data_IF_550160970971
#
_entry.id   IF_550160970971
#
_cell.length_a   1.000
_cell.length_b   1.000
_cell.length_c   1.000
_cell.angle_alpha   90.00
_cell.angle_beta   90.00
_cell.angle_gamma   90.00
#
_symmetry.space_group_name_H-M   'P 1'
#
loop_
_entity.id
_entity.type
_entity.pdbx_description
1 polymer ?
#
# COMPACT_ATOMS: atom_id res chain seq x y z
N UNK A 1 6.18 3.26 -11.03
CA UNK A 1 5.34 3.41 -11.68
C UNK A 1 4.21 2.13 -12.34
N UNK A 2 2.78 2.44 -11.97
CA UNK A 2 2.30 1.32 -12.41
C UNK A 2 1.96 1.30 -13.88
N UNK A 3 2.27 -0.04 -14.08
CA UNK A 3 2.20 -0.47 -15.98
C UNK A 3 0.72 -1.12 -16.21
N UNK A 4 0.44 -1.39 -17.37
CA UNK A 4 -0.74 -2.33 -17.98
C UNK A 4 -0.33 -3.75 -17.51
N UNK A 5 1.11 -4.22 -17.66
CA UNK A 5 1.39 -5.33 -17.33
C UNK A 5 1.74 -5.66 -15.72
N UNK A 6 1.45 -5.04 -15.10
CA UNK A 6 1.55 -5.27 -13.68
C UNK A 6 -0.13 -5.15 -13.24
N UNK A 7 -0.93 -4.10 -14.06
CA UNK A 7 -2.81 -4.97 -14.11
C UNK A 7 -2.90 -6.24 -14.32
N UNK A 8 -2.49 -6.37 -15.42
CA UNK A 8 -2.68 -8.12 -16.21
C UNK A 8 -2.43 -9.05 -15.48
N UNK A 9 -1.15 -8.74 -14.70
CA UNK A 9 -0.67 -10.06 -13.77
C UNK A 9 -1.46 -10.03 -12.68
N UNK A 10 -1.92 -8.80 -11.49
CA UNK A 10 -2.55 -8.86 -10.47
C UNK A 10 -3.77 -9.30 -10.82
N UNK A 11 -4.67 -9.04 -12.18
CA UNK A 11 -5.61 -9.86 -12.93
C UNK A 11 -5.62 -11.49 -12.40
N UNK A 12 -4.87 -11.72 -13.14
CA UNK A 12 -4.02 -13.55 -13.16
C UNK A 12 -4.20 -13.69 -11.64
N UNK A 13 -2.84 -13.02 -11.05
CA UNK A 13 -2.88 -13.64 -9.39
C UNK A 13 -4.34 -13.79 -8.55
N UNK A 14 -4.81 -12.81 -8.89
CA UNK A 14 -6.14 -12.18 -7.77
C UNK A 14 -7.12 -13.05 -8.46
N UNK A 15 -7.55 -13.28 -9.54
CA UNK A 15 -8.78 -13.66 -10.33
C UNK A 15 -9.59 -12.92 -10.67
N UNK A 16 -8.92 -11.27 -10.03
CA UNK A 16 -9.98 -10.22 -10.92
C UNK A 16 -10.13 -9.72 -12.31
N UNK A 17 -10.76 -10.26 -12.84
CA UNK A 17 -10.77 -10.11 -14.63
C UNK A 17 -11.85 -8.72 -14.33
N UNK A 18 -12.33 -7.86 -13.61
CA UNK A 18 -12.97 -7.14 -13.82
C UNK A 18 -13.27 -6.45 -15.25
N UNK A 19 -13.83 -6.03 -16.01
CA UNK A 19 -13.89 -5.18 -17.60
C UNK A 19 -13.05 -4.26 -16.93
N UNK A 20 -13.58 -3.02 -16.49
CA UNK A 20 -12.92 -2.01 -16.05
C UNK A 20 -11.25 -1.91 -15.58
N UNK A 21 -10.78 -3.50 -15.44
CA UNK A 21 -9.06 -3.26 -15.53
C UNK A 21 -8.65 -4.33 -16.30
N UNK A 22 -9.30 -4.18 -16.77
CA UNK A 22 -8.46 -5.71 -18.22
C UNK A 22 -9.59 -5.53 -19.99
N UNK A 23 -10.41 -4.13 -19.54
CA UNK A 23 -11.09 -4.68 -20.78
C UNK A 23 -11.26 -2.91 -21.17
N UNK A 24 -10.26 -2.63 -22.43
CA UNK A 24 -10.14 -1.27 -22.58
C UNK A 24 -11.07 -0.23 -23.30
N UNK A 25 -11.58 -1.29 -24.18
CA UNK A 25 -13.40 -0.82 -24.91
C UNK A 25 -14.33 -0.67 -24.00
N UNK A 26 -14.42 -1.62 -22.89
CA UNK A 26 -15.34 -1.15 -22.14
C UNK A 26 -15.08 0.10 -21.20
N UNK A 27 -13.95 0.00 -20.56
CA UNK A 27 -13.09 1.06 -19.82
C UNK A 27 -13.26 2.13 -19.88
N UNK A 28 -13.33 2.98 -21.72
CA UNK A 28 -13.49 3.46 -22.59
C UNK A 28 -15.24 4.39 -21.95
N UNK A 29 -16.18 3.09 -22.20
CA UNK A 29 -17.61 3.68 -21.63
C UNK A 29 -17.83 4.15 -20.15
N UNK A 30 -16.99 4.27 -19.32
CA UNK A 30 -17.10 4.73 -17.45
C UNK A 30 -16.84 5.83 -18.03
N UNK A 31 -17.13 6.36 -16.87
CA UNK A 31 -16.83 7.47 -16.49
C UNK A 31 -15.23 7.85 -16.26
N UNK A 32 -14.04 6.83 -16.07
CA UNK A 32 -12.71 6.91 -15.62
C UNK A 32 -12.37 7.11 -17.12
N UNK A 33 -13.18 6.74 -18.54
CA UNK A 33 -12.33 6.46 -19.79
C UNK A 33 -11.45 5.75 -20.35
N UNK A 34 -10.77 5.23 -19.49
CA UNK A 34 -9.67 4.15 -20.06
C UNK A 34 -9.82 3.14 -18.51
N UNK A 35 -8.79 1.91 -18.66
CA UNK A 35 -8.71 1.17 -17.40
C UNK A 35 -8.04 1.54 -16.28
N UNK A 36 -8.40 1.46 -15.40
CA UNK A 36 -7.84 1.33 -13.96
C UNK A 36 -7.32 0.77 -13.03
N UNK A 37 -6.41 0.76 -12.65
CA UNK A 37 -5.36 -0.17 -11.68
C UNK A 37 -6.75 -1.00 -10.45
N UNK A 38 -6.47 -2.08 -10.07
CA UNK A 38 -7.22 -2.62 -8.77
C UNK A 38 -6.66 -1.83 -7.69
N UNK A 39 -7.54 -1.61 -6.69
CA UNK A 39 -7.38 -0.92 -5.43
C UNK A 39 -6.59 -1.69 -4.85
N UNK A 40 -6.34 -2.81 -4.81
CA UNK A 40 -6.01 -4.28 -4.20
C UNK A 40 -4.32 -4.02 -4.97
N UNK A 41 -4.14 -3.93 -6.20
CA UNK A 41 -3.28 -3.72 -6.52
C UNK A 41 -2.07 -2.41 -5.81
N UNK A 42 -2.86 -1.32 -5.60
CA UNK A 42 -1.91 -0.59 -5.15
C UNK A 42 -1.52 -0.26 -4.18
N UNK A 43 -2.48 -1.07 -2.98
CA UNK A 43 -2.12 -1.42 -1.53
C UNK A 43 -1.06 -2.21 -1.29
N UNK A 44 -1.08 -3.39 -1.76
CA UNK A 44 0.20 -3.98 -2.22
C UNK A 44 1.65 -3.45 -2.58
N UNK A 45 1.72 -2.32 -3.45
CA UNK A 45 2.60 -2.24 -3.85
C UNK A 45 2.71 -0.95 -3.19
N UNK A 46 2.01 -0.49 -2.70
CA UNK A 46 2.56 0.59 -1.09
C UNK A 46 3.21 -0.09 -0.31
N UNK A 47 2.63 -1.44 0.33
CA UNK A 47 3.14 -1.82 1.11
C UNK A 47 4.56 -2.50 0.99
N UNK A 48 4.54 -3.05 -0.76
CA UNK A 48 5.66 -3.45 -1.08
C UNK A 48 6.74 -2.18 -0.98
N UNK A 49 6.97 -0.96 -1.52
CA UNK A 49 7.67 0.02 -0.88
C UNK A 49 7.58 0.45 0.09
N UNK A 50 7.40 0.36 1.45
CA UNK A 50 6.97 0.63 2.15
C UNK A 50 7.76 -0.64 3.57
N UNK A 51 8.18 -1.50 3.09
CA UNK A 51 8.72 -1.95 4.23
C UNK A 51 9.89 -1.61 4.84
N UNK A 52 10.70 -1.34 4.16
CA UNK A 52 11.90 -0.70 4.73
C UNK A 52 12.15 0.82 4.75
N UNK A 53 10.80 1.54 4.42
CA UNK A 53 10.66 2.73 5.07
C UNK A 53 10.22 3.48 6.28
N UNK A 54 10.61 3.50 7.10
CA UNK A 54 11.94 3.60 7.72
C UNK A 54 12.08 2.06 7.72
N UNK A 55 13.75 2.45 7.77
CA UNK A 55 14.53 0.75 7.60
C UNK A 55 14.08 0.80 9.44
N UNK A 56 13.65 -0.86 8.98
CA UNK A 56 13.49 -1.58 10.17
C UNK A 56 12.98 -2.93 9.96
N UNK A 57 13.04 -3.73 10.96
CA UNK A 57 12.79 -5.39 10.55
C UNK A 57 11.46 -5.38 10.56
N UNK A 58 10.43 -5.58 9.77
CA UNK A 58 9.29 -6.03 9.79
C UNK A 58 8.67 -7.70 10.20
N UNK A 59 8.48 -8.25 11.20
CA UNK A 59 8.05 -9.48 11.13
C UNK A 59 6.91 -9.37 10.31
N UNK A 60 5.56 -9.20 10.64
CA UNK A 60 4.21 -9.28 9.66
C UNK A 60 3.41 -8.20 9.87
N UNK A 61 2.37 -8.21 8.98
CA UNK A 61 1.48 -6.86 9.04
C UNK A 61 0.10 -7.99 9.84
N UNK A 62 -0.18 -7.29 11.09
CA UNK A 62 -1.21 -8.18 11.72
C UNK A 62 -2.35 -7.64 11.80
N UNK A 63 -2.33 -6.08 11.22
CA UNK A 63 -4.01 -5.52 11.30
C UNK A 63 -4.04 -4.52 10.03
N UNK A 64 -5.16 -4.63 9.29
CA UNK A 64 -5.54 -3.10 8.72
C UNK A 64 -6.78 -3.28 8.98
N UNK A 65 -6.35 -1.57 9.57
CA UNK A 65 -7.23 -1.02 10.26
C UNK A 65 -8.62 -0.27 9.30
N UNK A 66 -7.76 0.47 8.46
CA UNK A 66 -9.25 1.25 7.05
C UNK A 66 -8.35 1.28 6.13
N UNK A 67 -8.90 1.45 5.01
CA UNK A 67 -8.48 1.81 3.42
C UNK A 67 -9.42 2.33 3.03
N UNK A 68 -9.18 3.69 2.07
CA UNK A 68 -10.04 4.35 1.40
C UNK A 68 -9.36 4.62 0.27
N UNK A 69 -10.22 4.52 -0.58
CA UNK A 69 -9.67 4.43 -2.47
C UNK A 69 -10.06 5.81 -2.87
N UNK A 70 -9.42 6.65 -2.43
CA UNK A 70 -9.62 8.35 -2.95
C UNK A 70 -9.67 8.16 -3.89
N UNK A 71 -9.29 7.56 -5.60
CA UNK A 71 -9.31 8.15 -6.55
C UNK A 71 -8.53 7.18 -7.32
N UNK A 72 -8.75 6.89 -8.40
CA UNK A 72 -8.68 5.95 -9.41
C UNK A 72 -6.95 5.95 -9.54
N UNK A 73 -6.48 4.82 -10.16
CA UNK A 73 -4.79 4.96 -10.32
C UNK A 73 -4.94 4.39 -11.87
N UNK A 74 -4.51 5.07 -12.66
CA UNK A 74 -4.17 4.39 -14.43
C UNK A 74 -3.05 3.96 -14.25
N UNK A 75 -2.84 2.93 -15.55
CA UNK A 75 -1.65 2.89 -16.04
C UNK A 75 -0.88 3.73 -16.37
N UNK A 76 0.58 3.95 -15.71
CA UNK A 76 1.23 4.70 -16.27
C UNK A 76 1.38 5.75 -15.21
N UNK A 77 0.81 6.33 -14.00
CA UNK A 77 0.89 6.61 -12.56
C UNK A 77 2.12 6.37 -12.00
N UNK A 78 2.77 7.27 -11.55
CA UNK A 78 3.86 7.23 -10.67
C UNK A 78 3.67 7.46 -9.10
N UNK A 79 3.31 6.41 -8.25
CA UNK A 79 3.00 6.32 -7.16
C UNK A 79 4.44 6.57 -5.82
N UNK A 80 4.40 7.30 -5.34
CA UNK A 80 4.72 7.62 -3.95
C UNK A 80 4.36 7.08 -2.67
N UNK A 81 4.40 7.30 -1.40
CA UNK A 81 4.40 6.33 -0.10
C UNK A 81 4.56 7.68 0.93
N UNK A 82 3.33 8.54 1.27
CA UNK A 82 3.80 9.32 2.75
C UNK A 82 3.66 8.30 3.85
N UNK A 83 4.67 7.72 5.00
CA UNK A 83 4.38 7.58 5.90
C UNK A 83 4.49 8.45 7.33
N UNK A 84 3.49 7.87 8.33
CA UNK A 84 2.94 8.27 9.37
C UNK A 84 3.47 7.20 11.09
N UNK A 85 4.17 7.68 11.53
CA UNK A 85 3.94 6.74 12.90
C UNK A 85 2.71 7.59 13.22
N UNK A 86 1.86 6.71 13.86
CA UNK A 86 0.48 6.64 14.64
C UNK A 86 0.82 6.60 15.99
N UNK A 87 1.21 5.08 16.21
CA UNK A 87 1.65 4.82 17.47
C UNK A 87 2.35 3.32 17.60
N UNK A 88 3.26 3.49 18.89
CA UNK A 88 3.96 2.42 19.15
C UNK A 88 3.89 1.42 20.19
N UNK A 89 4.02 0.62 20.63
CA UNK A 89 3.46 -0.13 21.65
C UNK A 89 4.68 -1.77 21.53
N UNK A 90 5.40 -1.28 22.90
CA UNK A 90 6.72 -2.81 23.00
C UNK A 90 5.86 -3.61 23.14
N UNK A 91 6.34 -5.04 22.96
CA UNK A 91 5.20 -6.15 23.57
C UNK A 91 6.83 -7.39 23.39
N UNK A 92 6.44 -8.45 24.16
CA UNK A 92 6.68 -9.60 24.10
C UNK A 92 8.29 -9.38 25.41
N UNK A 93 7.81 -8.84 25.84
CA UNK A 93 9.36 -8.59 26.80
C UNK A 93 10.21 -7.09 26.65
N UNK A 94 9.44 -6.79 25.69
CA UNK A 94 10.13 -5.31 24.59
C UNK A 94 11.00 -5.82 23.26
N UNK A 95 10.86 -6.80 22.94
CA UNK A 95 11.77 -7.52 22.08
C UNK A 95 11.30 -7.33 20.45
N UNK A 96 9.96 -7.30 20.69
CA UNK A 96 9.16 -6.65 19.30
C UNK A 96 8.31 -5.36 19.89
N UNK A 97 7.79 -5.09 18.56
CA UNK A 97 6.82 -3.64 18.69
C UNK A 97 5.83 -3.80 17.67
N UNK A 98 4.36 -3.14 18.14
CA UNK A 98 3.67 -3.27 17.34
C UNK A 98 3.77 -1.64 17.26
N UNK A 99 3.74 -1.22 15.35
CA UNK A 99 4.21 -0.13 14.85
C UNK A 99 2.15 0.00 14.38
N UNK A 100 1.53 1.55 14.79
CA UNK A 100 0.28 1.82 13.85
C UNK A 100 0.86 3.12 12.86
N UNK A 101 0.73 2.63 11.59
CA UNK A 101 1.20 3.36 10.71
C UNK A 101 -0.04 4.01 9.76
N UNK A 102 0.39 5.43 9.59
CA UNK A 102 -0.83 5.79 8.25
C UNK A 102 0.00 6.10 7.20
N UNK A 103 -0.81 5.57 6.01
CA UNK A 103 0.09 5.26 4.45
C UNK A 103 -1.09 6.22 3.27
N UNK A 104 -0.44 7.30 3.07
CA UNK A 104 -1.00 7.95 2.03
C UNK A 104 -0.35 7.61 0.89
N UNK A 105 -1.04 6.95 -0.23
CA UNK A 105 -0.31 7.09 -1.71
C UNK A 105 -0.68 8.13 -2.33
N UNK A 106 -0.10 8.45 -2.98
CA UNK A 106 0.25 9.97 -3.92
C UNK A 106 0.75 9.58 -5.38
N UNK A 107 -0.07 10.72 -6.25
CA UNK A 107 0.11 10.18 -7.33
C UNK A 107 0.85 11.47 -7.73
N UNK A 108 1.63 11.07 -9.14
CA UNK A 108 2.91 12.33 -10.06
C UNK A 108 2.11 13.96 -9.73
N UNK A 109 1.05 14.03 -9.66
CA UNK A 109 0.31 15.45 -9.32
C UNK A 109 -0.20 15.80 -7.77
N UNK A 110 0.97 14.70 -7.04
CA UNK A 110 0.36 15.35 -5.47
C UNK A 110 -0.89 14.98 -5.11
N UNK A 111 -1.68 14.07 -5.49
CA UNK A 111 -3.00 13.83 -5.35
C UNK A 111 -3.01 12.33 -4.77
N UNK A 112 -3.77 12.40 -3.65
CA UNK A 112 -3.79 11.19 -2.29
C UNK A 112 -4.76 10.55 -3.19
N UNK A 113 -4.58 9.33 -3.44
CA UNK A 113 -5.11 8.21 -4.71
C UNK A 113 -5.74 7.23 -3.63
N UNK A 114 -4.74 7.17 -2.31
CA UNK A 114 -5.43 6.04 -1.40
C UNK A 114 -4.50 6.23 -0.06
N UNK A 115 -5.63 6.13 0.94
CA UNK A 115 -4.97 6.10 2.38
C UNK A 115 -5.25 5.09 3.37
N UNK A 116 -4.73 4.39 4.64
CA UNK A 116 -4.89 3.85 5.30
C UNK A 116 -4.09 3.44 6.00
N UNK A 117 -4.68 3.04 7.30
CA UNK A 117 -3.98 2.76 8.53
C UNK A 117 -3.43 1.00 8.72
N UNK A 118 -2.98 0.69 8.69
CA UNK A 118 -2.21 -0.87 9.46
C UNK A 118 -1.25 -1.01 10.69
N UNK A 119 -1.18 -1.94 11.10
CA UNK A 119 -0.03 -2.12 12.77
C UNK A 119 0.54 -3.26 11.74
N UNK A 120 1.80 -2.95 11.73
CA UNK A 120 2.54 -4.14 11.76
C UNK A 120 3.71 -4.67 12.87
N UNK A 121 4.05 -5.47 13.17
CA UNK A 121 4.91 -6.34 14.58
C UNK A 121 6.78 -6.32 13.72
N UNK A 122 7.20 -5.67 14.41
CA UNK A 122 8.69 -5.07 13.89
C UNK A 122 9.27 -5.52 15.39
N UNK A 123 10.91 -5.87 15.06
CA UNK A 123 11.84 -6.42 15.46
C UNK A 123 12.08 -4.90 16.52
N UNK A 124 11.96 -4.64 17.92
CA UNK A 124 12.65 -3.74 18.95
C UNK A 124 13.74 -3.58 18.74
N UNK A 125 14.57 -2.31 18.54
CA UNK A 125 15.96 -2.31 18.43
C UNK A 125 16.66 -2.55 20.17
N UNK A 126 17.31 -2.81 20.50
CA UNK A 126 18.29 -3.55 21.53
C UNK A 126 18.38 -2.17 22.55
N UNK A 127 17.83 -2.47 23.47
CA UNK A 127 18.35 -1.41 24.27
C UNK A 127 19.53 -1.11 23.91
N UNK A 128 19.79 0.09 24.40
CA UNK A 128 21.31 0.35 24.09
C UNK A 128 21.55 0.36 25.60
N UNK A 129 22.86 -0.47 25.51
CA UNK A 129 23.59 -1.33 26.43
C UNK A 129 23.67 -0.76 28.06
N UNK A 130 23.23 -1.08 28.49
CA UNK A 130 23.07 -0.03 30.15
C UNK A 130 24.53 -0.23 30.31
N UNK A 131 25.50 0.63 30.78
CA UNK A 131 26.52 0.90 31.42
C UNK A 131 26.68 0.85 32.70
#
# INVERSE_FOLDING_TARGET
MITDADVRSFAELSGDHNPIHVNPEYAATTPFGRTIAHGMLTLSRASGMSINHPPMRTIAVVEIRSVKFCAPVFPGDVLRVRTTVLNKERRGRGKRGLVTWRRDVVNQDDKVVQTGESVTMVEAREPAEKI
#
